data_IF_575893856819
#
_entry.id   IF_575893856819
#
_cell.length_a   1.000
_cell.length_b   1.000
_cell.length_c   1.000
_cell.angle_alpha   90.00
_cell.angle_beta   90.00
_cell.angle_gamma   90.00
#
_symmetry.space_group_name_H-M   'P 1'
#
loop_
_entity.id
_entity.type
_entity.pdbx_description
1 polymer ?
#
# COMPACT_ATOMS: atom_id res chain seq x y z
N UNK A 1 -2.64 1.35 -19.25
CA UNK A 1 -2.36 0.90 -20.14
C UNK A 1 -1.63 -0.31 -19.40
N UNK A 2 -1.41 -0.99 -20.90
CA UNK A 2 -0.90 -2.69 -20.25
C UNK A 2 0.97 -2.41 -20.55
N UNK A 3 1.74 -2.93 -19.08
CA UNK A 3 3.31 -2.87 -19.07
C UNK A 3 3.92 -2.88 -20.14
N UNK A 4 3.53 -4.68 -20.59
CA UNK A 4 4.35 -5.52 -21.46
C UNK A 4 4.10 -4.71 -23.02
N UNK A 5 2.99 -4.07 -22.86
CA UNK A 5 2.63 -3.69 -24.56
C UNK A 5 2.98 -2.22 -24.60
N UNK A 6 2.69 -1.57 -24.04
CA UNK A 6 2.52 -0.15 -24.07
C UNK A 6 1.39 0.09 -24.53
N UNK A 7 0.76 -0.81 -24.73
CA UNK A 7 -1.45 -0.37 -25.64
C UNK A 7 -2.04 -0.02 -24.71
N UNK A 8 -2.81 0.74 -24.89
CA UNK A 8 -4.11 0.90 -23.83
C UNK A 8 -5.13 -0.28 -23.67
N UNK A 9 -5.60 -1.05 -22.29
CA UNK A 9 -6.11 -1.56 -22.14
C UNK A 9 -7.97 -1.43 -22.54
N UNK A 10 -8.53 -2.70 -23.10
CA UNK A 10 -9.91 -2.44 -23.00
C UNK A 10 -11.12 -1.92 -21.85
N UNK A 11 -11.96 -1.08 -22.01
CA UNK A 11 -12.62 -0.86 -21.12
C UNK A 11 -13.10 -1.94 -20.25
N UNK A 12 -13.12 -1.89 -18.51
CA UNK A 12 -13.59 -2.93 -17.95
C UNK A 12 -12.23 -3.87 -17.95
N UNK A 13 -10.79 -3.41 -17.78
CA UNK A 13 -10.05 -4.02 -17.75
C UNK A 13 -8.67 -3.48 -16.82
N UNK A 14 -8.25 -3.85 -16.20
CA UNK A 14 -7.08 -3.10 -15.07
C UNK A 14 -5.79 -3.23 -15.95
N UNK A 15 -5.31 -1.77 -15.76
CA UNK A 15 -4.06 -1.12 -16.11
C UNK A 15 -3.33 -0.42 -15.60
N UNK A 16 -2.28 0.14 -16.00
CA UNK A 16 -1.92 1.27 -15.65
C UNK A 16 -1.97 2.78 -15.96
N UNK A 17 -2.16 3.40 -14.72
CA UNK A 17 -2.59 4.85 -14.87
C UNK A 17 -1.54 5.71 -15.37
N UNK A 18 -1.84 6.27 -16.37
CA UNK A 18 -1.01 7.52 -17.29
C UNK A 18 -1.21 8.30 -17.77
N UNK A 19 -0.74 9.95 -17.69
CA UNK A 19 -1.08 10.56 -18.28
C UNK A 19 -0.51 11.23 -19.55
N UNK A 20 -1.35 11.43 -20.72
CA UNK A 20 -0.60 11.11 -22.40
C UNK A 20 -0.27 12.44 -22.78
N UNK A 21 -0.73 13.71 -22.08
CA UNK A 21 -0.56 15.01 -22.66
C UNK A 21 -0.21 15.90 -21.21
N UNK A 22 0.85 16.56 -21.50
CA UNK A 22 1.23 17.63 -20.36
C UNK A 22 0.44 18.56 -19.82
N UNK A 23 0.51 19.24 -18.65
CA UNK A 23 -0.09 20.34 -18.20
C UNK A 23 0.27 21.16 -17.28
N UNK A 24 -0.05 22.68 -17.53
CA UNK A 24 0.69 23.42 -16.65
C UNK A 24 1.40 23.32 -15.47
N UNK A 25 0.66 22.61 -14.63
CA UNK A 25 1.78 22.40 -13.22
C UNK A 25 2.41 20.94 -13.19
N UNK A 26 2.52 20.03 -14.11
CA UNK A 26 3.48 18.89 -14.15
C UNK A 26 4.59 19.26 -13.74
N UNK A 27 5.11 18.41 -12.75
CA UNK A 27 6.43 18.49 -12.23
C UNK A 27 7.51 18.12 -13.82
N UNK A 28 8.51 19.38 -13.65
CA UNK A 28 9.71 19.16 -14.69
C UNK A 28 11.18 18.60 -14.77
N UNK A 29 11.41 18.52 -13.56
CA UNK A 29 12.60 17.57 -12.98
C UNK A 29 12.54 17.65 -11.42
N UNK A 30 13.85 16.65 -11.05
CA UNK A 30 14.12 16.44 -9.66
C UNK A 30 14.87 17.41 -9.63
N UNK A 31 15.24 17.79 -8.81
CA UNK A 31 16.24 19.01 -8.60
C UNK A 31 17.70 18.10 -8.02
N UNK A 32 18.92 18.33 -8.93
CA UNK A 32 19.86 17.75 -8.85
C UNK A 32 20.22 16.42 -9.18
N UNK A 33 18.90 15.78 -10.33
CA UNK A 33 18.70 13.93 -10.20
C UNK A 33 17.53 14.07 -11.29
N UNK A 34 18.41 14.44 -12.81
CA UNK A 34 17.31 14.33 -13.88
C UNK A 34 16.93 13.42 -14.55
N UNK A 35 17.79 11.80 -14.00
CA UNK A 35 17.71 10.86 -14.27
C UNK A 35 16.91 9.85 -13.77
N UNK A 36 16.73 9.89 -12.06
CA UNK A 36 15.62 9.48 -11.86
C UNK A 36 14.16 10.36 -11.51
N UNK A 37 14.19 11.60 -12.16
CA UNK A 37 12.85 12.03 -12.64
C UNK A 37 12.56 11.25 -14.01
N UNK A 38 13.12 11.19 -14.99
CA UNK A 38 12.84 10.25 -16.50
C UNK A 38 12.52 8.83 -15.95
N UNK A 39 13.56 8.19 -15.46
CA UNK A 39 13.05 6.60 -14.64
C UNK A 39 11.99 6.48 -14.11
N UNK A 40 11.10 7.62 -12.92
CA UNK A 40 10.41 7.62 -11.90
C UNK A 40 9.12 7.98 -13.26
N UNK A 41 9.17 9.13 -13.52
CA UNK A 41 8.18 9.44 -13.82
C UNK A 41 7.69 8.79 -15.45
N UNK A 42 8.66 8.69 -16.94
CA UNK A 42 8.94 8.84 -17.85
C UNK A 42 9.70 7.25 -17.91
N UNK A 43 9.36 6.35 -17.80
CA UNK A 43 9.89 4.96 -17.88
C UNK A 43 9.93 4.19 -19.17
N UNK A 44 11.12 3.68 -19.72
CA UNK A 44 11.32 3.02 -20.52
C UNK A 44 9.78 2.34 -21.01
N UNK A 45 9.68 1.26 -20.03
CA UNK A 45 8.51 0.65 -20.60
C UNK A 45 7.40 1.51 -21.35
N UNK A 46 7.53 2.72 -21.54
CA UNK A 46 6.17 3.40 -21.86
C UNK A 46 6.89 4.37 -22.97
N UNK A 47 8.42 3.87 -23.54
CA UNK A 47 9.43 4.72 -24.23
C UNK A 47 9.58 6.03 -23.78
N UNK A 48 9.64 6.68 -22.67
CA UNK A 48 9.50 7.91 -22.51
C UNK A 48 8.73 8.75 -22.63
N UNK A 49 7.33 8.21 -23.29
CA UNK A 49 6.08 9.13 -23.51
C UNK A 49 5.11 9.75 -23.16
N UNK A 50 4.73 8.81 -21.98
CA UNK A 50 3.55 8.86 -20.83
C UNK A 50 4.03 9.45 -19.91
N UNK A 51 3.73 9.85 -18.97
CA UNK A 51 3.82 10.65 -17.63
C UNK A 51 3.53 9.12 -16.59
N UNK A 52 4.14 8.35 -16.20
CA UNK A 52 3.65 8.04 -14.95
C UNK A 52 3.31 8.13 -13.61
N UNK A 53 1.72 7.99 -13.39
CA UNK A 53 0.77 8.08 -12.02
C UNK A 53 1.52 7.38 -10.57
N UNK A 54 2.05 5.95 -10.90
CA UNK A 54 2.57 4.88 -10.14
C UNK A 54 1.38 4.48 -9.70
N UNK A 55 0.19 4.81 -10.30
CA UNK A 55 -1.47 3.86 -9.87
C UNK A 55 -1.79 2.89 -10.91
N UNK A 56 -2.83 1.91 -10.50
CA UNK A 56 -3.23 0.78 -11.09
C UNK A 56 -4.76 1.44 -11.16
N UNK A 57 -5.38 1.78 -12.66
CA UNK A 57 -6.87 2.25 -12.74
C UNK A 57 -7.22 0.71 -13.43
N UNK A 58 -8.79 0.61 -13.24
CA UNK A 58 -9.48 0.59 -14.40
C UNK A 58 -10.71 1.83 -14.91
N UNK A 59 -10.91 1.38 -16.08
CA UNK A 59 -11.86 2.32 -16.95
C UNK A 59 -13.19 1.52 -17.15
N UNK A 60 -14.69 1.67 -16.33
CA UNK A 60 -15.72 1.26 -16.27
C UNK A 60 -16.41 1.36 -17.75
N UNK A 61 -16.69 0.14 -18.06
CA UNK A 61 -17.21 -0.33 -19.51
C UNK A 61 -17.97 0.56 -19.94
N UNK A 62 -19.15 1.11 -19.16
CA UNK A 62 -20.72 1.84 -19.51
C UNK A 62 -20.61 3.34 -19.33
N UNK A 63 -20.01 3.39 -17.90
CA UNK A 63 -19.96 4.97 -17.99
C UNK A 63 -18.73 5.94 -18.53
N UNK A 64 -17.63 5.15 -18.53
CA UNK A 64 -16.30 5.63 -19.03
C UNK A 64 -15.69 6.29 -17.66
N UNK A 65 -15.91 6.15 -16.21
CA UNK A 65 -15.34 6.50 -15.21
C UNK A 65 -14.06 5.49 -14.56
N UNK A 66 -13.40 6.10 -13.95
CA UNK A 66 -11.75 6.17 -13.64
C UNK A 66 -11.74 5.37 -12.22
N UNK A 67 -11.97 4.16 -11.66
CA UNK A 67 -11.64 3.66 -10.51
C UNK A 67 -10.42 3.17 -10.32
N UNK A 68 -8.96 3.73 -9.38
CA UNK A 68 -8.28 3.56 -9.12
C UNK A 68 -8.14 2.42 -8.03
N UNK A 69 -6.96 1.70 -8.54
CA UNK A 69 -7.20 0.18 -8.38
C UNK A 69 -5.65 -0.22 -6.91
N UNK A 70 -5.16 1.03 -6.69
CA UNK A 70 -4.36 1.46 -5.91
C UNK A 70 -2.97 1.73 -6.50
N UNK A 71 -1.75 1.77 -5.80
CA UNK A 71 -0.35 1.81 -6.19
C UNK A 71 0.21 0.38 -7.05
N UNK A 72 0.79 0.94 -8.27
CA UNK A 72 1.54 -0.68 -9.03
C UNK A 72 2.74 -1.40 -8.19
N UNK A 73 3.08 -0.34 -7.10
CA UNK A 73 4.56 -1.07 -6.64
C UNK A 73 4.02 -1.47 -5.07
N UNK A 74 2.81 -1.29 -4.58
CA UNK A 74 1.69 -1.96 -3.49
C UNK A 74 1.04 -3.16 -3.62
N UNK A 75 1.53 -3.75 -4.47
CA UNK A 75 0.84 -5.31 -4.87
C UNK A 75 1.64 -6.28 -3.94
N UNK A 76 0.73 -7.16 -3.24
CA UNK A 76 1.31 -8.60 -2.91
C UNK A 76 1.17 -9.59 -3.81
N UNK A 77 2.61 -10.91 -3.64
CA UNK A 77 2.46 -12.13 -3.78
C UNK A 77 2.19 -13.16 -2.98
N UNK A 78 1.34 -13.22 -2.64
CA UNK A 78 0.89 -14.33 -1.68
C UNK A 78 0.70 -15.73 -2.13
N UNK A 79 1.65 -16.60 -2.18
CA UNK A 79 1.54 -17.79 -3.20
C UNK A 79 1.03 -18.29 -4.40
N UNK A 80 1.85 -17.08 -5.07
CA UNK A 80 1.46 -16.94 -6.29
C UNK A 80 0.23 -16.14 -6.60
N UNK A 81 -0.73 -15.23 -5.82
CA UNK A 81 -1.76 -14.58 -6.31
C UNK A 81 -1.55 -13.52 -5.97
N UNK A 82 -1.91 -12.26 -6.62
CA UNK A 82 -1.81 -11.01 -6.58
C UNK A 82 -2.73 -9.84 -6.08
N UNK A 83 -2.55 -9.23 -5.17
CA UNK A 83 -3.52 -8.80 -4.42
C UNK A 83 -2.88 -6.85 -4.22
N UNK A 84 -3.89 -6.06 -4.37
CA UNK A 84 -3.43 -4.72 -4.27
C UNK A 84 -3.65 -4.81 -2.14
N UNK A 85 -2.72 -3.88 -2.00
CA UNK A 85 -2.73 -3.61 -0.36
C UNK A 85 -4.14 -3.16 -0.19
N UNK A 86 -3.97 -2.15 -0.61
CA UNK A 86 -5.62 -1.41 -0.84
C UNK A 86 -6.64 -2.03 -0.41
N UNK A 87 -6.69 -3.13 -0.86
CA UNK A 87 -8.37 -3.89 -0.71
C UNK A 87 -8.50 -4.58 0.52
N UNK A 88 -7.11 -4.90 1.18
CA UNK A 88 -6.95 -5.38 2.38
C UNK A 88 -7.11 -4.10 3.52
N UNK A 89 -6.56 -3.15 3.31
CA UNK A 89 -6.89 -1.50 3.91
C UNK A 89 -8.44 -1.61 4.65
N UNK A 90 -9.19 -1.41 2.83
CA UNK A 90 -10.34 -1.14 2.97
C UNK A 90 -11.17 -2.21 3.39
N UNK A 91 -10.98 -3.58 3.43
CA UNK A 91 -11.51 -4.13 4.23
C UNK A 91 -11.22 -4.67 6.02
N UNK A 92 -10.23 -4.22 6.11
CA UNK A 92 -10.05 -3.92 7.88
C UNK A 92 -10.79 -2.31 8.20
N UNK A 93 -10.71 -1.29 7.27
CA UNK A 93 -11.41 -0.51 7.74
C UNK A 93 -12.59 -0.05 7.31
N UNK A 94 -13.34 -1.24 6.89
CA UNK A 94 -14.79 -1.72 6.95
C UNK A 94 -15.61 -2.38 8.24
N UNK A 95 -14.22 -2.65 9.10
CA UNK A 95 -14.58 -2.91 10.11
C UNK A 95 -14.84 -1.74 11.71
N UNK A 96 -16.11 -1.21 11.02
CA UNK A 96 -15.59 0.38 11.79
C UNK A 96 -16.00 0.68 12.87
N UNK A 97 -16.36 -0.32 13.61
CA UNK A 97 -16.71 -0.56 15.52
C UNK A 97 -15.01 -0.75 15.96
N UNK A 98 -14.31 -1.17 14.90
CA UNK A 98 -12.76 -1.43 15.52
C UNK A 98 -11.60 -0.64 15.11
N UNK A 99 -11.95 -0.56 13.94
CA UNK A 99 -10.50 0.11 13.02
C UNK A 99 -10.97 1.58 12.92
N UNK A 100 -9.64 2.41 13.30
CA UNK A 100 -10.06 3.98 12.63
C UNK A 100 -9.23 3.72 11.20
N UNK A 101 -7.61 3.40 11.20
CA UNK A 101 -6.66 3.72 10.42
C UNK A 101 -6.29 2.06 10.28
N UNK A 102 -6.10 1.72 8.93
CA UNK A 102 -5.05 0.85 8.37
C UNK A 102 -4.18 0.84 7.24
N UNK A 103 -3.14 0.29 7.23
CA UNK A 103 -1.96 0.01 6.39
C UNK A 103 -1.34 -1.12 6.21
N UNK A 104 -1.09 -1.55 5.00
CA UNK A 104 -1.03 -2.81 4.53
C UNK A 104 0.75 -3.33 4.26
N UNK A 105 1.49 -3.92 4.24
CA UNK A 105 2.98 -3.83 3.58
C UNK A 105 3.04 -5.25 3.27
N UNK A 106 3.73 -6.12 2.40
CA UNK A 106 4.53 -7.38 2.25
C UNK A 106 5.60 -7.34 2.88
N UNK A 107 6.07 -8.61 3.78
CA UNK A 107 7.60 -8.53 3.88
C UNK A 107 7.79 -10.06 3.29
N UNK A 108 9.04 -10.85 2.81
CA UNK A 108 9.35 -12.09 2.72
C UNK A 108 8.80 -13.19 3.80
N UNK A 109 8.35 -14.04 3.27
CA UNK A 109 8.18 -15.33 3.64
C UNK A 109 8.48 -16.82 2.98
N UNK A 110 9.18 -17.53 4.06
CA UNK A 110 9.96 -18.67 3.15
C UNK A 110 8.25 -20.06 2.38
N UNK A 111 7.12 -19.84 3.40
CA UNK A 111 5.94 -20.35 3.00
C UNK A 111 5.23 -19.89 1.87
N UNK A 112 4.98 -18.49 1.50
CA UNK A 112 3.92 -18.01 0.71
C UNK A 112 4.84 -17.14 -0.23
N UNK A 113 5.95 -16.92 -0.07
CA UNK A 113 7.21 -16.07 -1.16
C UNK A 113 6.52 -14.83 -0.48
N UNK A 114 5.81 -14.17 0.05
CA UNK A 114 5.68 -13.27 0.64
C UNK A 114 4.05 -12.79 1.92
N UNK A 115 4.39 -12.92 3.02
CA UNK A 115 3.57 -12.59 3.88
C UNK A 115 2.80 -11.15 4.15
N UNK A 116 1.08 -11.18 4.29
CA UNK A 116 0.80 -10.38 4.85
C UNK A 116 1.17 -9.27 6.42
N UNK A 117 1.42 -7.79 6.39
CA UNK A 117 1.60 -7.44 7.58
C UNK A 117 0.94 -6.32 7.57
N UNK A 118 -0.32 -6.21 8.20
CA UNK A 118 -1.23 -5.22 8.59
C UNK A 118 -0.92 -4.20 9.62
N UNK A 119 -0.88 -3.03 9.99
CA UNK A 119 -0.44 -1.96 10.70
C UNK A 119 -1.84 -1.14 10.99
N UNK A 120 -2.24 -1.36 12.04
CA UNK A 120 -4.09 -0.85 12.21
C UNK A 120 -4.13 -0.10 13.50
N UNK A 121 -4.42 0.97 13.29
CA UNK A 121 -5.17 1.90 14.46
C UNK A 121 -6.23 1.78 14.77
N UNK A 122 -6.89 1.61 16.17
CA UNK A 122 -7.79 1.14 16.75
C UNK A 122 -8.52 2.63 17.47
N UNK A 123 -9.94 2.25 17.13
CA UNK A 123 -10.77 3.81 17.82
C UNK A 123 -11.01 3.56 19.20
N UNK A 124 -10.06 2.42 19.80
CA UNK A 124 -9.95 2.38 21.37
C UNK A 124 -8.65 2.21 21.70
N UNK A 125 -7.94 2.28 22.99
CA UNK A 125 -6.46 2.60 23.67
C UNK A 125 -5.92 1.36 23.06
N UNK A 126 -4.35 1.14 23.05
CA UNK A 126 -4.09 -0.14 22.18
C UNK A 126 -4.41 -1.36 23.48
N UNK A 127 -4.30 -2.47 22.68
CA UNK A 127 -4.26 -3.68 23.48
C UNK A 127 -3.46 -4.34 23.95
N UNK A 128 -3.30 -5.07 25.14
CA UNK A 128 -2.02 -5.88 25.46
C UNK A 128 -2.38 -7.20 25.92
N UNK A 129 -1.66 -8.29 25.34
CA UNK A 129 -1.59 -9.76 26.01
C UNK A 129 -2.60 -10.28 24.48
N UNK A 130 -3.51 -11.28 25.59
CA UNK A 130 -4.69 -11.81 25.12
C UNK A 130 -6.02 -11.40 24.54
N UNK A 131 -5.98 -9.91 24.86
CA UNK A 131 -6.91 -9.11 24.11
C UNK A 131 -6.55 -8.65 23.17
N UNK A 132 -5.33 -8.36 22.46
CA UNK A 132 -4.61 -7.96 21.37
C UNK A 132 -4.46 -9.44 20.49
N UNK A 133 -4.58 -10.47 20.84
CA UNK A 133 -4.49 -11.66 20.21
C UNK A 133 -6.38 -11.65 19.72
N UNK A 134 -6.86 -11.61 20.15
CA UNK A 134 -8.33 -12.07 20.54
C UNK A 134 -8.73 -10.85 19.55
N UNK A 135 -8.53 -9.26 19.61
CA UNK A 135 -8.91 -8.38 17.95
C UNK A 135 -8.20 -8.77 16.96
N UNK A 136 -6.86 -8.90 16.82
CA UNK A 136 -5.79 -9.86 15.42
C UNK A 136 -7.03 -11.06 15.43
N UNK A 137 -7.25 -12.25 15.58
CA UNK A 137 -7.60 -12.84 15.44
C UNK A 137 -9.36 -12.31 14.96
N UNK A 138 -9.80 -11.87 15.37
CA UNK A 138 -11.12 -11.33 14.81
C UNK A 138 -11.29 -10.48 13.25
N UNK A 139 -9.96 -9.66 13.13
CA UNK A 139 -9.50 -8.82 11.86
C UNK A 139 -8.99 -10.05 11.01
N UNK A 140 -9.35 -10.70 11.45
CA UNK A 140 -8.47 -11.89 10.03
C UNK A 140 -9.84 -12.24 9.83
N UNK A 141 -10.60 -12.69 10.49
CA UNK A 141 -11.57 -13.59 10.25
C UNK A 141 -12.84 -12.49 9.19
N UNK A 142 -12.73 -11.73 10.02
CA UNK A 142 -13.58 -10.24 8.98
C UNK A 142 -12.73 -10.50 7.70
N UNK A 143 -11.68 -10.29 7.30
CA UNK A 143 -10.88 -10.26 5.58
C UNK A 143 -10.95 -11.70 5.00
N UNK A 144 -11.37 -12.59 6.19
CA UNK A 144 -10.99 -13.91 5.50
C UNK A 144 -12.51 -14.01 5.09
N UNK A 145 -13.64 -13.24 5.18
CA UNK A 145 -15.17 -13.55 5.28
C UNK A 145 -15.42 -12.23 3.55
N UNK A 146 -14.67 -10.69 3.68
CA UNK A 146 -14.65 -10.23 2.87
C UNK A 146 -14.07 -10.29 1.88
N UNK A 147 -13.10 -10.88 1.69
CA UNK A 147 -11.82 -10.93 0.18
C UNK A 147 -11.94 -13.06 -0.05
N UNK A 148 -11.37 -13.27 1.19
CA UNK A 148 -10.95 -14.84 1.57
C UNK A 148 -10.00 -15.02 2.20
N UNK A 149 -10.03 -16.44 2.24
CA UNK A 149 -8.79 -16.96 3.57
C UNK A 149 -6.87 -16.46 3.15
N UNK A 150 -6.86 -16.48 1.29
CA UNK A 150 -5.14 -15.92 1.52
C UNK A 150 -4.74 -14.21 2.22
N UNK A 151 -6.07 -13.87 1.91
CA UNK A 151 -5.86 -12.50 2.31
C UNK A 151 -5.42 -12.29 3.74
N UNK A 152 -5.78 -13.05 4.77
CA UNK A 152 -5.60 -12.72 5.81
C UNK A 152 -3.89 -12.31 6.69
N UNK A 153 -4.18 -11.22 7.08
CA UNK A 153 -2.63 -10.60 7.78
C UNK A 153 -2.10 -12.15 8.50
N UNK A 154 -0.75 -12.23 7.97
CA UNK A 154 0.13 -12.75 9.06
C UNK A 154 0.36 -12.39 9.97
N UNK A 155 0.74 -11.12 10.07
CA UNK A 155 0.94 -10.13 11.61
C UNK A 155 0.11 -9.08 11.25
N UNK A 156 -0.34 -8.89 12.38
CA UNK A 156 -1.10 -7.33 12.85
C UNK A 156 -0.51 -6.99 13.93
N UNK A 157 0.09 -5.44 13.37
CA UNK A 157 0.44 -4.53 14.55
C UNK A 157 -0.34 -3.44 15.19
N UNK A 158 -0.24 -3.06 16.42
CA UNK A 158 -1.71 -1.96 16.79
C UNK A 158 -0.08 -0.85 17.04
N UNK A 159 -1.06 0.22 16.82
CA UNK A 159 -0.50 1.44 17.29
C UNK A 159 -1.18 2.53 17.64
N UNK A 160 -1.20 3.73 18.27
CA UNK A 160 -1.94 4.62 18.40
C UNK A 160 -2.19 6.17 17.04
N UNK A 161 -0.77 5.87 15.85
CA UNK A 161 -1.07 6.07 14.82
C UNK A 161 -0.33 5.75 13.91
N UNK A 162 -0.28 6.02 12.65
CA UNK A 162 0.67 5.43 11.35
C UNK A 162 1.74 6.26 11.25
N UNK A 163 2.88 5.90 11.02
CA UNK A 163 3.76 6.32 10.51
C UNK A 163 3.62 7.48 9.38
N UNK A 164 3.34 8.81 9.85
CA UNK A 164 2.82 9.93 8.58
C UNK A 164 3.78 10.99 8.18
N UNK A 165 4.03 11.45 7.40
CA UNK A 165 4.48 12.60 7.12
C UNK A 165 3.72 13.85 7.34
N UNK A 166 4.13 15.11 7.59
CA UNK A 166 3.99 15.71 8.18
C UNK A 166 2.59 16.58 7.19
N UNK A 167 2.52 16.18 5.86
CA UNK A 167 1.40 16.41 4.56
C UNK A 167 0.43 14.93 5.12
N UNK A 168 0.31 14.71 6.06
CA UNK A 168 -0.50 13.28 6.51
C UNK A 168 -0.54 11.57 5.34
N UNK A 169 0.45 11.79 4.70
CA UNK A 169 0.81 10.59 4.16
C UNK A 169 1.51 9.56 4.62
N UNK A 170 1.04 8.57 5.15
CA UNK A 170 2.07 7.24 5.25
C UNK A 170 3.07 6.52 4.66
N UNK A 171 4.12 6.69 5.47
CA UNK A 171 5.27 6.44 5.45
C UNK A 171 5.95 4.85 5.01
N UNK A 172 4.13 4.25 4.21
CA UNK A 172 4.74 2.65 3.78
C UNK A 172 6.31 2.04 3.69
N UNK A 173 7.52 2.84 3.68
CA UNK A 173 8.78 2.75 3.57
C UNK A 173 9.18 2.22 4.58
N UNK A 174 8.66 2.71 5.58
CA UNK A 174 9.09 2.59 7.44
C UNK A 174 8.66 1.38 8.15
N UNK A 175 6.67 1.70 7.33
CA UNK A 175 6.51 0.15 7.70
C UNK A 175 6.80 -1.36 7.05
N UNK A 176 7.10 -1.28 5.97
CA UNK A 176 8.41 -2.47 5.67
C UNK A 176 9.23 -2.69 6.40
N UNK A 177 10.27 -1.63 6.55
CA UNK A 177 11.27 -2.05 7.49
C UNK A 177 10.70 -3.03 8.75
N UNK A 178 10.08 -2.14 9.43
CA UNK A 178 9.19 -2.54 11.03
C UNK A 178 8.94 -4.09 10.19
N UNK A 179 8.10 -4.28 9.41
CA UNK A 179 7.63 -6.00 9.54
C UNK A 179 8.71 -6.75 8.75
N UNK A 180 10.10 -6.29 8.19
CA UNK A 180 11.17 -7.18 8.26
C UNK A 180 12.08 -7.28 9.50
N UNK A 181 11.67 -6.47 10.10
CA UNK A 181 12.42 -6.28 11.65
C UNK A 181 13.75 -5.67 11.26
N UNK A 182 14.02 -4.98 10.21
CA UNK A 182 14.98 -3.99 9.72
C UNK A 182 14.90 -3.27 10.30
N UNK A 183 16.45 -2.50 11.11
CA UNK A 183 16.93 -1.43 11.42
C UNK A 183 16.00 -0.09 10.35
N UNK A 184 15.79 0.81 10.83
CA UNK A 184 14.99 2.00 9.84
C UNK A 184 16.70 2.82 9.94
N UNK A 185 16.62 2.49 8.57
CA UNK A 185 18.03 3.71 8.40
C UNK A 185 17.74 4.78 7.63
N UNK A 186 16.54 4.60 7.37
CA UNK A 186 15.67 5.81 5.81
C UNK A 186 15.94 7.13 6.38
N UNK A 187 15.62 8.21 6.25
CA UNK A 187 15.84 9.87 6.37
C UNK A 187 14.11 9.61 7.02
N UNK A 188 13.77 10.14 8.03
CA UNK A 188 12.96 9.93 9.09
C UNK A 188 12.63 11.45 9.20
N UNK A 189 13.21 12.37 9.15
CA UNK A 189 12.90 14.09 8.90
C UNK A 189 11.58 14.67 8.38
N UNK A 190 10.94 13.56 7.93
CA UNK A 190 9.54 14.01 7.71
C UNK A 190 8.85 13.43 8.45
N UNK A 191 9.16 12.57 9.15
CA UNK A 191 8.27 12.31 10.13
C UNK A 191 7.80 13.15 11.15
N UNK A 192 6.56 12.63 11.36
CA UNK A 192 5.59 13.91 12.19
C UNK A 192 5.83 13.14 13.77
N UNK A 193 5.67 11.83 14.21
CA UNK A 193 6.28 11.33 15.42
C UNK A 193 6.86 9.96 15.35
N UNK A 194 8.15 10.52 15.38
CA UNK A 194 9.05 9.36 15.91
C UNK A 194 8.83 7.88 16.29
N UNK A 195 8.27 8.18 17.83
CA UNK A 195 8.02 7.39 18.98
C UNK A 195 6.81 6.09 18.22
N UNK A 196 5.69 6.36 17.24
CA UNK A 196 5.11 5.78 16.74
C UNK A 196 5.50 4.43 16.32
N UNK A 197 6.82 4.50 15.55
CA UNK A 197 7.56 3.01 15.57
C UNK A 197 8.33 2.16 16.38
N UNK A 198 8.44 2.33 17.75
CA UNK A 198 8.83 1.83 18.92
C UNK A 198 7.49 0.88 19.00
N UNK A 199 6.29 1.52 19.09
CA UNK A 199 4.78 0.90 19.26
C UNK A 199 4.72 -0.06 18.64
N UNK A 200 4.59 -0.18 17.12
CA UNK A 200 4.65 -1.19 15.72
C UNK A 200 5.45 -2.24 15.80
N UNK A 201 6.30 -2.45 16.42
CA UNK A 201 7.32 -2.92 16.59
C UNK A 201 6.97 -4.63 17.17
N UNK A 202 5.52 -4.33 18.06
CA UNK A 202 4.77 -5.82 18.47
C UNK A 202 4.03 -6.45 17.42
N UNK A 203 3.72 -7.68 16.94
CA UNK A 203 3.43 -8.71 16.07
C UNK A 203 2.23 -9.41 17.08
N UNK A 204 0.88 -9.80 16.64
CA UNK A 204 -0.01 -9.97 16.73
C UNK A 204 -0.59 -11.23 16.16
#
# INVERSE_FOLDING_TARGET
MNKSTGKEVPWGQGGILVVKKPWPSMIRTIWGDPERFKKSYYPEDFKGKYYLAGDGAIRDAKTGYFTITGRIDDVLNVSGHRMGTMEIESALVSCTELVAEAAVVGRPDDTTGEAICAFVVLKRPLPSGDEGKAIAKQLRDHIAKEIGPIAKPKDIRFGENLPKTRSGKIMRRLLRSLAKGEAITQDTSTLENPHILDQLGQAY
#
